data_IF_877069280519
#
_entry.id   IF_877069280519
#
_cell.length_a   1.000
_cell.length_b   1.000
_cell.length_c   1.000
_cell.angle_alpha   90.00
_cell.angle_beta   90.00
_cell.angle_gamma   90.00
#
_symmetry.space_group_name_H-M   'P 1'
#
loop_
_entity.id
_entity.type
_entity.pdbx_description
1 polymer ?
#
# COMPACT_ATOMS: atom_id res chain seq x y z
N UNK A 1 -31.55 -7.03 -7.12
CA UNK A 1 -30.53 -7.01 -8.52
C UNK A 1 -29.44 -8.06 -8.47
N UNK A 2 -29.17 -7.88 -9.69
CA UNK A 2 -28.25 -9.59 -9.75
C UNK A 2 -26.82 -8.39 -9.73
N UNK A 3 -26.12 -9.63 -9.02
CA UNK A 3 -24.20 -9.12 -8.93
C UNK A 3 -23.34 -9.35 -9.52
N UNK A 4 -22.67 -8.34 -9.88
CA UNK A 4 -21.31 -8.29 -11.02
C UNK A 4 -20.40 -9.57 -10.65
N UNK A 5 -20.18 -9.98 -11.54
CA UNK A 5 -19.01 -11.04 -11.51
C UNK A 5 -17.52 -10.40 -11.69
N UNK A 6 -16.57 -10.03 -10.85
CA UNK A 6 -15.99 -10.13 -11.08
C UNK A 6 -14.97 -10.91 -11.27
N UNK A 7 -13.87 -11.15 -12.05
CA UNK A 7 -12.19 -11.60 -12.19
C UNK A 7 -11.39 -10.99 -12.40
N UNK A 8 -10.28 -11.90 -11.90
CA UNK A 8 -8.89 -11.10 -11.76
C UNK A 8 -8.47 -12.01 -12.69
N UNK A 9 -7.07 -11.99 -13.21
CA UNK A 9 -6.38 -12.97 -14.06
C UNK A 9 -4.90 -12.65 -13.62
N UNK A 10 -4.31 -13.83 -13.02
CA UNK A 10 -3.06 -13.65 -11.85
C UNK A 10 -2.13 -14.40 -12.92
N UNK A 11 -2.15 -14.52 -14.22
CA UNK A 11 -0.93 -15.57 -15.16
C UNK A 11 -0.03 -15.82 -14.02
N UNK A 12 0.09 -17.46 -13.63
CA UNK A 12 1.38 -17.63 -12.93
C UNK A 12 2.75 -17.92 -13.65
N UNK A 13 2.25 -18.33 -15.21
CA UNK A 13 3.89 -18.71 -15.82
C UNK A 13 4.19 -17.25 -16.26
N UNK A 14 3.74 -16.27 -16.60
CA UNK A 14 4.03 -14.67 -16.67
C UNK A 14 4.68 -14.35 -15.51
N UNK A 15 4.28 -14.63 -14.77
CA UNK A 15 4.58 -14.01 -13.18
C UNK A 15 5.90 -15.00 -12.66
N UNK A 16 6.36 -16.06 -13.35
CA UNK A 16 7.54 -17.22 -12.60
C UNK A 16 8.63 -16.31 -13.77
N UNK A 17 8.09 -16.08 -15.66
CA UNK A 17 9.24 -15.44 -16.10
C UNK A 17 9.47 -14.50 -16.23
N UNK A 18 8.95 -13.27 -15.05
CA UNK A 18 9.16 -11.92 -14.83
C UNK A 18 10.12 -11.99 -13.60
N UNK A 19 9.87 -13.17 -12.42
CA UNK A 19 10.85 -13.36 -11.14
C UNK A 19 11.58 -13.78 -11.64
N UNK A 20 12.19 -14.96 -12.43
CA UNK A 20 13.59 -15.19 -13.38
C UNK A 20 14.87 -14.08 -13.93
N UNK A 21 13.45 -12.83 -14.00
CA UNK A 21 14.54 -11.70 -14.48
C UNK A 21 14.37 -10.54 -13.35
N UNK A 22 14.26 -10.67 -11.98
CA UNK A 22 14.42 -10.13 -11.09
C UNK A 22 13.08 -8.85 -11.20
N UNK A 23 12.19 -8.90 -12.07
CA UNK A 23 11.26 -8.59 -12.10
C UNK A 23 9.87 -8.52 -11.02
N UNK A 24 9.44 -7.42 -10.47
CA UNK A 24 8.80 -7.47 -9.35
C UNK A 24 7.28 -7.74 -10.45
N UNK A 25 6.26 -8.03 -9.77
CA UNK A 25 4.79 -8.45 -10.14
C UNK A 25 3.95 -8.07 -9.53
N UNK A 26 4.06 -6.82 -8.68
CA UNK A 26 2.84 -5.85 -7.84
C UNK A 26 1.94 -5.57 -8.44
N UNK A 27 1.29 -5.74 -10.21
CA UNK A 27 0.09 -5.82 -10.52
C UNK A 27 -1.15 -6.80 -9.45
N UNK A 28 -0.24 -7.95 -8.87
CA UNK A 28 -0.95 -9.04 -8.39
C UNK A 28 -1.71 -8.17 -6.91
N UNK A 29 -1.21 -7.28 -6.26
CA UNK A 29 -1.22 -6.22 -5.19
C UNK A 29 -2.88 -6.35 -5.14
N UNK A 30 -3.43 -6.07 -6.55
CA UNK A 30 -5.16 -5.67 -6.78
C UNK A 30 -5.82 -6.70 -5.56
N UNK A 31 -5.85 -7.84 -5.21
CA UNK A 31 -6.30 -8.66 -4.71
C UNK A 31 -6.41 -8.02 -3.06
N UNK A 32 -5.18 -7.81 -2.64
CA UNK A 32 -5.04 -6.94 -1.59
C UNK A 32 -6.33 -5.81 -1.57
N UNK A 33 -6.36 -4.97 -2.25
CA UNK A 33 -6.84 -3.96 -2.36
C UNK A 33 -8.54 -4.06 -2.24
N UNK A 34 -9.22 -5.25 -3.04
CA UNK A 34 -10.25 -5.76 -3.22
C UNK A 34 -10.79 -6.02 -1.89
N UNK A 35 -9.85 -6.88 -1.38
CA UNK A 35 -9.71 -7.84 -0.42
C UNK A 35 -10.24 -6.42 1.18
N UNK A 36 -9.41 -5.19 1.11
CA UNK A 36 -10.06 -4.65 2.18
C UNK A 36 -10.64 -4.02 2.13
N UNK A 37 -11.59 -4.21 1.40
CA UNK A 37 -13.29 -3.83 1.34
C UNK A 37 -14.59 -5.33 1.54
N UNK A 38 -13.18 -6.54 1.40
CA UNK A 38 -14.12 -7.57 0.75
C UNK A 38 -14.64 -7.84 -0.37
N UNK A 39 -14.58 -7.15 -1.18
CA UNK A 39 -15.15 -7.02 -2.98
C UNK A 39 -15.22 -8.63 -3.23
N UNK A 40 -16.49 -9.14 -3.80
CA UNK A 40 -16.37 -10.23 -4.59
C UNK A 40 -15.59 -10.23 -5.64
N UNK A 41 -14.71 -11.27 -5.91
CA UNK A 41 -14.00 -11.38 -6.71
C UNK A 41 -13.31 -13.04 -7.29
N UNK A 42 -13.32 -13.28 -8.42
CA UNK A 42 -12.45 -14.69 -8.13
C UNK A 42 -11.35 -14.52 -9.51
N UNK A 43 -9.69 -15.57 -8.67
CA UNK A 43 -9.12 -15.09 -8.63
C UNK A 43 -8.65 -16.61 -10.36
N UNK A 44 -8.22 -15.93 -11.67
CA UNK A 44 -8.16 -17.09 -12.61
C UNK A 44 -6.64 -17.28 -12.79
N UNK A 45 -5.76 -18.45 -13.07
CA UNK A 45 -4.60 -18.82 -12.99
C UNK A 45 -4.30 -18.60 -14.89
N UNK A 46 -4.72 -18.38 -15.77
CA UNK A 46 -5.06 -18.12 -17.28
C UNK A 46 -6.04 -16.66 -17.72
N UNK A 47 -5.82 -16.57 -18.39
CA UNK A 47 -6.55 -15.77 -19.68
C UNK A 47 -7.76 -16.53 -20.04
N UNK A 48 -7.78 -17.71 -20.52
CA UNK A 48 -8.67 -18.49 -21.17
C UNK A 48 -9.90 -18.99 -20.03
N UNK A 49 -9.06 -19.72 -18.97
CA UNK A 49 -9.99 -19.62 -17.73
C UNK A 49 -11.25 -18.78 -17.02
N UNK A 50 -10.37 -17.10 -17.35
CA UNK A 50 -10.98 -16.40 -16.60
C UNK A 50 -12.48 -16.19 -18.02
N UNK A 51 -12.14 -16.03 -19.36
CA UNK A 51 -12.58 -15.81 -20.17
C UNK A 51 -13.98 -16.83 -20.24
N UNK A 52 -13.47 -18.00 -19.98
CA UNK A 52 -14.36 -19.17 -19.90
C UNK A 52 -15.85 -19.14 -18.83
N UNK A 53 -15.49 -18.48 -17.48
CA UNK A 53 -16.32 -18.02 -16.97
C UNK A 53 -16.98 -17.19 -17.39
N UNK A 54 -16.59 -15.87 -18.35
CA UNK A 54 -17.47 -14.71 -18.91
C UNK A 54 -18.47 -14.03 -17.65
N UNK A 55 -17.37 -13.34 -17.10
CA UNK A 55 -17.59 -12.49 -15.78
C UNK A 55 -18.29 -11.17 -16.38
N UNK A 56 -18.65 -10.23 -15.92
CA UNK A 56 -19.22 -8.92 -16.39
C UNK A 56 -17.73 -8.08 -15.92
N UNK A 57 -16.91 -8.31 -15.40
CA UNK A 57 -16.00 -7.39 -15.42
C UNK A 57 -14.63 -8.68 -15.13
N UNK A 58 -13.49 -8.11 -16.10
CA UNK A 58 -12.25 -8.87 -15.88
C UNK A 58 -11.15 -7.77 -15.74
N UNK A 59 -10.37 -7.86 -14.70
CA UNK A 59 -9.40 -7.10 -14.29
C UNK A 59 -8.28 -7.93 -15.01
N UNK A 60 -7.57 -7.28 -16.01
CA UNK A 60 -6.47 -8.05 -16.67
C UNK A 60 -5.03 -7.31 -16.61
N UNK A 61 -5.37 -8.27 -14.39
CA UNK A 61 -3.98 -7.94 -14.05
C UNK A 61 -2.58 -8.35 -14.27
N UNK A 62 -2.19 -9.69 -14.14
CA UNK A 62 -1.26 -10.49 -14.84
C UNK A 62 -1.46 -11.29 -16.22
N UNK A 63 -1.10 -10.76 -17.19
CA UNK A 63 -1.25 -11.55 -18.03
C UNK A 63 0.10 -11.63 -19.36
N UNK A 64 0.44 -12.12 -20.45
CA UNK A 64 1.17 -12.28 -21.00
C UNK A 64 0.40 -11.47 -22.52
N UNK A 65 1.51 -10.04 -22.61
CA UNK A 65 0.91 -9.47 -23.59
C UNK A 65 1.47 -9.83 -25.16
N UNK A 66 0.90 -10.76 -25.35
CA UNK A 66 1.24 -11.25 -26.91
C UNK A 66 -0.04 -10.63 -27.51
N UNK A 67 0.15 -10.68 -28.93
CA UNK A 67 -1.20 -10.16 -30.19
C UNK A 67 -2.32 -11.20 -29.92
N UNK A 68 -2.10 -12.30 -29.77
CA UNK A 68 -3.03 -12.88 -29.58
C UNK A 68 -4.14 -13.34 -28.20
N UNK A 69 -3.36 -13.09 -26.90
CA UNK A 69 -3.93 -12.58 -25.65
C UNK A 69 -4.79 -11.18 -25.81
N UNK A 70 -4.06 -10.78 -26.80
CA UNK A 70 -5.12 -8.72 -26.84
C UNK A 70 -6.17 -9.20 -28.01
N UNK A 71 -5.99 -9.84 -29.07
CA UNK A 71 -7.21 -10.28 -29.31
C UNK A 71 -8.43 -10.98 -29.08
N UNK A 72 -7.95 -12.24 -27.50
CA UNK A 72 -8.96 -12.66 -26.73
C UNK A 72 -9.60 -11.15 -25.83
N UNK A 73 -8.73 -10.39 -25.53
CA UNK A 73 -9.45 -9.86 -24.98
C UNK A 73 -10.24 -8.54 -25.57
N UNK A 74 -10.22 -8.06 -26.85
CA UNK A 74 -10.93 -7.48 -27.67
C UNK A 74 -12.13 -7.95 -28.17
N UNK A 75 -12.34 -9.40 -28.18
CA UNK A 75 -13.04 -9.91 -28.38
C UNK A 75 -14.51 -10.15 -27.60
N UNK A 76 -13.36 -10.51 -26.23
CA UNK A 76 -14.33 -10.38 -25.08
C UNK A 76 -14.89 -9.51 -24.69
N UNK A 77 -14.72 -8.23 -25.36
CA UNK A 77 -15.30 -6.89 -24.92
C UNK A 77 -16.24 -6.39 -25.88
N UNK A 78 -16.02 -7.10 -27.10
CA UNK A 78 -16.60 -6.76 -28.41
C UNK A 78 -18.36 -7.37 -27.89
N UNK A 79 -17.95 -8.70 -27.45
CA UNK A 79 -19.07 -9.29 -26.73
C UNK A 79 -20.19 -8.91 -25.77
N UNK A 80 -19.43 -8.32 -24.87
CA UNK A 80 -20.19 -7.17 -23.99
C UNK A 80 -19.60 -7.44 -22.40
N UNK A 81 -18.19 -8.02 -22.62
CA UNK A 81 -17.83 -7.70 -21.46
C UNK A 81 -17.10 -6.36 -21.34
N UNK A 82 -16.64 -6.14 -20.07
CA UNK A 82 -15.55 -4.73 -19.65
C UNK A 82 -14.26 -5.55 -18.91
N UNK A 83 -13.23 -5.05 -19.49
CA UNK A 83 -11.95 -5.20 -19.26
C UNK A 83 -11.22 -4.14 -18.56
N UNK A 84 -10.86 -4.25 -17.67
CA UNK A 84 -10.21 -3.52 -17.05
C UNK A 84 -8.21 -3.65 -16.65
N UNK A 85 -7.89 -2.18 -17.11
CA UNK A 85 -6.47 -2.30 -16.54
C UNK A 85 -6.29 -1.52 -15.33
N UNK A 86 -5.28 -1.75 -14.44
CA UNK A 86 -4.66 -0.60 -13.50
C UNK A 86 -3.49 -0.61 -13.74
N UNK A 87 -3.10 -1.25 -14.91
CA UNK A 87 -1.36 -1.57 -15.41
C UNK A 87 -1.38 -1.91 -16.45
N UNK A 88 0.03 -2.13 -16.98
CA UNK A 88 0.09 -2.39 -18.24
C UNK A 88 -0.83 -2.41 -19.58
N UNK A 89 -1.21 -3.70 -20.14
CA UNK A 89 -2.18 -3.62 -21.32
C UNK A 89 -1.51 -3.33 -22.87
N UNK A 90 -0.20 -2.50 -23.10
CA UNK A 90 0.09 -1.76 -24.21
C UNK A 90 -0.16 -2.65 -25.59
N UNK A 91 -0.13 -3.75 -25.78
CA UNK A 91 -0.66 -4.64 -26.70
C UNK A 91 -2.34 -4.22 -27.26
N UNK A 92 -3.11 -3.68 -26.67
CA UNK A 92 -4.21 -3.10 -26.97
C UNK A 92 -4.58 -2.14 -27.46
N UNK A 93 -3.10 -1.08 -27.28
CA UNK A 93 -3.30 0.23 -27.41
C UNK A 93 -3.53 0.82 -28.94
N UNK A 94 -2.79 -0.12 -29.89
CA UNK A 94 -2.61 0.06 -31.01
C UNK A 94 -3.76 -0.54 -31.91
N UNK A 95 -4.35 -1.60 -31.35
CA UNK A 95 -5.90 -2.00 -32.13
C UNK A 95 -7.23 -1.12 -31.94
N UNK A 96 -7.00 -0.85 -30.54
CA UNK A 96 -8.00 0.93 -30.09
C UNK A 96 -7.63 2.14 -31.06
N UNK A 97 -6.47 2.25 -31.10
CA UNK A 97 -6.52 3.19 -32.00
C UNK A 97 -5.79 4.30 -31.44
N UNK A 98 -4.61 3.86 -30.25
CA UNK A 98 -3.52 4.86 -29.68
C UNK A 98 -2.03 4.12 -29.48
N UNK A 99 -1.46 4.91 -29.25
CA UNK A 99 -0.11 4.48 -28.82
C UNK A 99 0.52 5.37 -27.64
N UNK A 100 1.39 4.30 -27.16
CA UNK A 100 2.32 4.79 -25.59
C UNK A 100 3.17 5.46 -25.89
N UNK A 101 2.79 6.68 -25.02
CA UNK A 101 3.15 7.48 -24.52
C UNK A 101 4.98 7.09 -23.65
N UNK A 102 5.74 7.77 -23.40
CA UNK A 102 6.75 8.03 -22.74
C UNK A 102 6.27 8.16 -21.30
N UNK A 103 6.98 6.71 -20.49
CA UNK A 103 6.70 6.42 -19.27
C UNK A 103 6.85 7.89 -18.12
N UNK A 104 5.69 8.09 -17.72
CA UNK A 104 6.05 9.26 -16.53
C UNK A 104 6.21 8.34 -15.29
N UNK A 105 7.18 9.20 -14.61
CA UNK A 105 7.37 8.28 -13.28
C UNK A 105 6.68 8.48 -12.03
N UNK A 106 7.27 9.53 -11.55
CA UNK A 106 6.35 10.26 -10.07
C UNK A 106 5.67 11.42 -10.73
N UNK A 107 4.34 11.33 -9.68
CA UNK A 107 3.36 12.66 -10.62
C UNK A 107 2.37 13.03 -9.94
N UNK A 108 1.45 13.35 -10.44
CA UNK A 108 0.06 13.50 -9.29
C UNK A 108 -1.02 13.03 -10.58
N UNK A 109 -2.25 12.39 -10.43
CA UNK A 109 -3.29 12.33 -11.33
C UNK A 109 -4.27 13.86 -10.22
N UNK A 110 -5.04 14.01 -11.61
CA UNK A 110 -6.27 15.19 -10.82
C UNK A 110 -7.57 14.45 -12.08
N UNK A 111 -8.34 13.92 -10.68
CA UNK A 111 -9.34 12.95 -11.14
C UNK A 111 -11.00 13.82 -10.60
N UNK A 112 -11.46 14.36 -11.42
CA UNK A 112 -13.09 14.22 -11.72
C UNK A 112 -13.72 14.12 -10.23
N UNK A 113 -14.10 15.36 -9.20
CA UNK A 113 -14.85 15.36 -7.87
C UNK A 113 -13.73 15.01 -6.87
N UNK A 114 -12.41 14.85 -7.44
CA UNK A 114 -11.25 14.92 -6.19
C UNK A 114 -10.94 16.13 -5.99
N UNK A 115 -10.74 16.73 -4.70
CA UNK A 115 -10.18 18.33 -4.25
C UNK A 115 -8.76 18.05 -4.16
N UNK A 116 -8.04 16.58 -4.23
CA UNK A 116 -6.61 16.88 -3.91
C UNK A 116 -6.34 15.66 -4.80
N UNK A 117 -5.48 16.36 -5.75
CA UNK A 117 -4.60 15.19 -6.66
C UNK A 117 -3.53 13.97 -6.03
N UNK A 118 -4.07 12.76 -7.27
CA UNK A 118 -3.50 11.76 -6.41
C UNK A 118 -2.02 11.08 -6.15
N UNK A 119 -0.86 11.27 -5.83
CA UNK A 119 0.08 11.01 -6.11
C UNK A 119 0.66 9.70 -6.81
N UNK A 120 1.21 9.32 -7.62
CA UNK A 120 1.73 8.14 -7.86
C UNK A 120 3.24 7.68 -8.49
N UNK A 121 3.56 6.93 -8.52
CA UNK A 121 4.88 6.46 -8.69
C UNK A 121 5.56 5.71 -10.19
N UNK A 122 4.12 5.39 -11.06
CA UNK A 122 4.62 5.23 -12.38
C UNK A 122 3.14 5.00 -13.17
N UNK A 123 3.42 6.02 -14.20
CA UNK A 123 1.72 5.71 -15.14
C UNK A 123 2.76 5.99 -16.55
N UNK A 124 1.76 5.23 -17.50
CA UNK A 124 2.20 5.18 -19.01
C UNK A 124 0.67 5.63 -19.70
N UNK A 125 0.67 6.94 -20.00
CA UNK A 125 -0.65 7.71 -20.80
C UNK A 125 -0.54 6.79 -22.12
N UNK A 126 -1.71 6.51 -22.54
CA UNK A 126 -1.71 6.26 -23.96
C UNK A 126 -2.37 7.99 -24.68
N UNK A 127 -1.92 8.13 -26.22
CA UNK A 127 -2.52 8.72 -27.16
C UNK A 127 -3.27 8.01 -28.13
N UNK A 128 -4.20 9.55 -28.75
CA UNK A 128 -4.90 8.95 -29.77
C UNK A 128 -4.54 8.95 -31.29
N UNK A 129 -3.94 7.87 -31.60
CA UNK A 129 -3.08 8.00 -33.23
C UNK A 129 -3.71 8.79 -34.31
N UNK A 130 -3.31 9.54 -34.97
CA UNK A 130 -3.54 10.51 -36.13
C UNK A 130 -4.62 9.65 -36.94
N UNK A 131 -5.51 10.35 -37.25
CA UNK A 131 -6.17 9.84 -37.90
C UNK A 131 -7.56 7.73 -37.74
N UNK A 132 -7.32 8.01 -36.47
CA UNK A 132 -8.20 7.46 -35.78
C UNK A 132 -9.30 8.23 -34.41
N UNK A 133 -10.14 7.70 -34.66
CA UNK A 133 -10.91 8.76 -34.21
C UNK A 133 -12.08 7.17 -33.01
N UNK A 134 -11.19 6.77 -32.34
CA UNK A 134 -11.93 5.88 -30.81
C UNK A 134 -13.17 6.46 -30.68
N UNK A 135 -14.03 5.52 -30.16
CA UNK A 135 -15.72 6.25 -29.29
C UNK A 135 -14.89 6.24 -27.76
N UNK A 136 -14.64 7.39 -27.02
CA UNK A 136 -14.05 7.11 -26.07
C UNK A 136 -14.39 8.47 -24.91
N UNK A 137 -14.36 7.64 -23.32
CA UNK A 137 -14.68 8.78 -22.72
C UNK A 137 -13.39 9.02 -21.73
N UNK A 138 -12.87 10.16 -21.06
CA UNK A 138 -11.41 10.36 -20.94
C UNK A 138 -12.08 10.53 -19.47
N UNK A 139 -11.17 10.21 -18.23
CA UNK A 139 -11.27 10.61 -17.00
C UNK A 139 -10.42 11.26 -16.54
N UNK A 140 -10.07 12.82 -15.67
CA UNK A 140 -8.85 13.29 -15.30
C UNK A 140 -7.57 13.09 -16.06
N UNK A 141 -6.85 13.47 -15.39
CA UNK A 141 -5.45 13.92 -15.98
C UNK A 141 -4.19 13.50 -15.28
N UNK A 142 -3.38 12.86 -15.40
CA UNK A 142 -1.64 12.88 -15.17
C UNK A 142 -1.05 14.22 -15.31
N UNK A 143 -0.14 14.19 -14.41
CA UNK A 143 1.22 15.66 -14.30
C UNK A 143 2.20 14.80 -13.82
N UNK A 144 3.21 15.36 -14.48
CA UNK A 144 4.51 14.83 -13.94
C UNK A 144 5.47 15.92 -12.89
N UNK A 145 6.07 14.95 -12.02
CA UNK A 145 6.67 15.91 -10.72
C UNK A 145 6.01 16.86 -9.67
N UNK A 146 4.78 17.54 -10.43
CA UNK A 146 4.15 18.38 -9.54
C UNK A 146 2.49 18.53 -10.08
N UNK A 147 1.41 18.86 -8.97
CA UNK A 147 0.40 18.51 -9.38
C UNK A 147 -0.62 20.25 -10.67
N UNK A 148 0.59 21.28 -10.48
CA UNK A 148 0.43 22.20 -11.30
C UNK A 148 0.99 21.86 -12.65
N UNK A 149 1.47 20.74 -13.19
CA UNK A 149 2.47 20.43 -14.41
C UNK A 149 1.49 20.28 -15.38
N UNK A 150 2.12 20.49 -16.62
CA UNK A 150 1.19 20.52 -18.00
C UNK A 150 1.04 18.61 -17.76
N UNK A 151 -0.73 18.44 -18.35
CA UNK A 151 -0.72 17.23 -18.43
C UNK A 151 -0.38 16.34 -19.58
N UNK A 152 -0.07 15.36 -19.43
CA UNK A 152 0.71 14.58 -19.95
C UNK A 152 0.09 13.58 -20.68
N UNK A 153 -1.17 13.01 -20.23
CA UNK A 153 -2.44 12.47 -20.77
C UNK A 153 -3.53 12.18 -19.63
N UNK A 154 -4.72 11.74 -20.28
CA UNK A 154 -5.54 10.83 -19.58
C UNK A 154 -5.33 10.34 -18.46
N UNK A 155 -5.83 10.10 -17.06
CA UNK A 155 -5.78 9.13 -15.81
C UNK A 155 -6.74 8.13 -16.04
N UNK A 156 -7.77 8.01 -16.61
CA UNK A 156 -8.25 6.92 -17.40
C UNK A 156 -8.94 7.38 -18.65
N UNK A 157 -9.06 6.29 -19.29
CA UNK A 157 -9.10 5.90 -20.47
C UNK A 157 -10.77 4.92 -20.45
N UNK A 158 -11.90 5.13 -20.94
CA UNK A 158 -12.83 4.34 -21.19
C UNK A 158 -13.26 4.60 -22.86
N UNK A 159 -12.85 3.45 -23.31
CA UNK A 159 -12.84 2.80 -24.77
C UNK A 159 -14.08 1.97 -24.77
N UNK A 160 -14.98 2.47 -25.71
CA UNK A 160 -16.28 1.49 -26.28
C UNK A 160 -15.73 0.51 -27.18
N UNK A 161 -16.23 -0.80 -26.75
CA UNK A 161 -15.47 -1.93 -27.79
C UNK A 161 -16.75 -2.56 -28.13
N UNK A 162 -17.59 -2.82 -29.53
CA UNK A 162 -19.01 -2.96 -29.70
C UNK A 162 -19.47 -3.09 -28.87
N UNK A 163 -20.37 -3.99 -27.97
CA UNK A 163 -21.51 -4.08 -26.75
C UNK A 163 -20.96 -3.89 -25.61
N UNK A 164 -19.22 -4.13 -25.20
CA UNK A 164 -18.90 -3.73 -24.00
C UNK A 164 -17.76 -2.35 -24.19
N UNK A 165 -16.68 -2.50 -23.31
CA UNK A 165 -15.52 -1.40 -23.16
C UNK A 165 -14.24 -2.06 -22.75
N UNK A 166 -13.33 -1.57 -22.99
CA UNK A 166 -11.92 -1.73 -22.53
C UNK A 166 -11.42 -0.08 -21.46
N UNK A 167 -11.56 -0.19 -20.04
CA UNK A 167 -11.21 0.96 -18.97
C UNK A 167 -9.88 0.36 -18.62
N UNK A 168 -8.90 1.89 -19.63
CA UNK A 168 -7.48 1.41 -18.84
C UNK A 168 -6.85 2.82 -18.32
N UNK A 169 -6.57 2.49 -17.24
CA UNK A 169 -5.95 3.48 -15.95
C UNK A 169 -4.68 3.63 -16.48
N UNK A 170 -3.61 4.93 -16.58
CA UNK A 170 -2.47 5.56 -17.23
C UNK A 170 -1.44 5.46 -15.64
N UNK A 171 -2.08 5.27 -14.76
CA UNK A 171 -1.20 5.06 -13.60
C UNK A 171 -1.40 3.52 -13.34
N UNK A 172 -0.08 3.06 -13.20
CA UNK A 172 0.30 1.64 -12.44
C UNK A 172 -0.31 1.62 -11.07
N UNK A 173 -1.34 1.70 -10.91
CA UNK A 173 -2.16 1.73 -9.21
C UNK A 173 -1.93 0.58 -8.29
N UNK A 174 -1.74 -0.46 -8.57
CA UNK A 174 -0.86 -1.79 -7.62
C UNK A 174 0.18 -1.24 -7.45
N UNK A 175 1.30 -1.14 -8.42
CA UNK A 175 2.66 -0.76 -7.83
C UNK A 175 2.33 1.02 -7.30
N UNK A 176 1.65 1.63 -7.53
CA UNK A 176 1.40 1.94 -6.55
C UNK A 176 1.36 2.86 -5.05
N UNK A 177 0.42 1.76 -5.25
CA UNK A 177 -0.24 1.53 -3.26
C UNK A 177 1.03 1.00 -2.88
N UNK A 178 1.82 -0.12 -3.40
CA UNK A 178 2.89 -0.96 -3.12
C UNK A 178 4.10 -0.35 -1.93
N UNK A 179 4.32 0.85 -3.49
CA UNK A 179 5.50 1.79 -3.51
C UNK A 179 5.17 3.30 -2.25
N UNK A 180 4.13 3.14 -2.04
CA UNK A 180 3.56 4.47 -0.88
C UNK A 180 3.55 4.00 0.24
N UNK A 181 3.24 2.77 0.49
CA UNK A 181 3.17 1.76 1.81
C UNK A 181 4.67 1.11 2.51
N UNK A 182 5.48 0.23 1.45
CA UNK A 182 6.40 -0.04 1.98
C UNK A 182 7.88 0.47 1.73
N UNK A 183 7.41 2.35 0.78
CA UNK A 183 8.85 2.59 0.29
C UNK A 183 9.14 2.25 -1.15
N UNK A 184 9.86 3.31 -1.98
CA UNK A 184 10.28 2.90 -2.99
C UNK A 184 11.49 2.23 -3.54
N UNK A 185 11.85 1.15 -2.61
CA UNK A 185 12.62 0.23 -2.72
C UNK A 185 13.45 -0.29 -1.18
N UNK A 186 14.42 -1.17 -1.83
CA UNK A 186 14.87 -1.60 -0.24
C UNK A 186 15.88 -0.66 0.44
N UNK A 187 15.80 -0.37 1.33
CA UNK A 187 16.42 0.70 2.46
C UNK A 187 18.53 0.43 2.51
N UNK A 188 19.04 0.57 2.03
CA UNK A 188 20.63 0.48 1.95
C UNK A 188 21.81 1.36 2.53
N UNK A 189 20.97 2.94 2.02
CA UNK A 189 21.39 3.65 2.60
C UNK A 189 20.46 5.29 2.79
N UNK A 190 20.64 6.36 3.56
CA UNK A 190 20.20 6.94 4.09
C UNK A 190 19.32 8.06 2.82
N UNK A 191 18.02 8.41 3.37
CA UNK A 191 16.91 8.84 2.07
C UNK A 191 17.87 10.19 1.85
N UNK A 192 16.44 11.05 0.81
CA UNK A 192 16.97 12.27 0.61
C UNK A 192 16.28 13.41 2.07
N UNK A 193 16.90 14.29 2.15
CA UNK A 193 16.52 15.25 3.05
C UNK A 193 15.40 16.04 2.33
N UNK A 194 14.71 16.59 3.61
CA UNK A 194 14.10 17.79 3.01
C UNK A 194 14.66 19.13 2.84
N UNK A 195 14.26 19.61 1.64
CA UNK A 195 15.03 20.58 1.11
C UNK A 195 14.93 22.15 2.80
N UNK A 196 13.53 22.19 2.99
CA UNK A 196 13.49 23.33 4.55
C UNK A 196 14.25 22.82 5.64
N UNK A 197 15.12 21.23 5.41
CA UNK A 197 15.39 20.78 7.04
C UNK A 197 14.64 20.15 8.10
N UNK A 198 13.03 20.45 7.80
CA UNK A 198 12.93 19.72 8.94
C UNK A 198 12.89 18.38 9.26
N UNK A 199 13.54 17.43 7.85
CA UNK A 199 13.85 15.83 7.95
C UNK A 199 15.36 15.65 7.73
N UNK A 200 16.24 15.65 8.79
CA UNK A 200 17.45 15.22 8.60
C UNK A 200 17.88 13.63 8.58
N UNK A 201 18.00 12.95 7.49
CA UNK A 201 18.24 11.50 7.57
C UNK A 201 19.34 11.42 7.03
N UNK A 202 20.80 11.99 7.23
CA UNK A 202 21.91 11.35 6.65
C UNK A 202 22.79 11.39 7.86
N UNK A 203 22.22 10.89 8.83
CA UNK A 203 22.86 10.32 10.80
C UNK A 203 23.36 9.25 10.04
N UNK A 204 23.70 8.14 9.54
CA UNK A 204 24.10 7.04 9.38
C UNK A 204 23.35 5.92 10.36
N UNK A 205 21.98 5.98 10.03
CA UNK A 205 21.12 5.23 10.94
C UNK A 205 19.90 4.93 10.13
N UNK A 206 19.89 3.60 9.63
CA UNK A 206 18.79 3.61 8.44
C UNK A 206 17.37 3.39 9.13
N UNK A 207 16.65 3.98 8.65
CA UNK A 207 15.22 4.05 8.90
C UNK A 207 14.43 3.68 7.99
N UNK A 208 13.22 3.18 8.28
CA UNK A 208 11.78 2.96 7.22
C UNK A 208 11.85 3.69 6.36
N UNK A 209 11.48 5.44 6.68
CA UNK A 209 11.60 6.92 6.28
C UNK A 209 12.55 6.89 4.97
N UNK A 210 13.52 6.42 5.20
CA UNK A 210 14.77 6.78 3.75
C UNK A 210 14.52 6.25 2.38
N UNK A 211 12.98 5.54 2.40
CA UNK A 211 12.53 5.01 1.37
C UNK A 211 11.31 5.75 0.92
N UNK A 212 10.78 6.25 1.64
CA UNK A 212 9.68 7.19 1.79
C UNK A 212 9.33 7.47 0.05
N UNK A 213 7.88 7.64 0.10
CA UNK A 213 7.55 7.87 -1.38
C UNK A 213 6.44 9.18 -1.48
N UNK A 214 6.59 9.91 -0.60
CA UNK A 214 5.97 11.00 -0.66
C UNK A 214 6.75 12.28 -0.76
N UNK A 215 6.33 13.09 -1.09
CA UNK A 215 7.17 14.48 -1.56
C UNK A 215 6.82 15.50 -0.06
N UNK A 216 7.97 15.99 -0.04
CA UNK A 216 8.27 16.86 0.79
C UNK A 216 7.31 18.52 1.01
N UNK A 217 7.54 19.01 -0.28
CA UNK A 217 6.73 20.02 -0.77
C UNK A 217 5.39 19.62 -0.77
N UNK A 218 5.04 19.17 -1.90
CA UNK A 218 3.43 18.95 -1.93
C UNK A 218 2.69 18.50 -1.29
N UNK A 219 3.19 16.73 -0.69
CA UNK A 219 2.38 16.45 -0.10
C UNK A 219 2.11 16.58 1.60
N UNK A 220 2.48 17.62 1.91
CA UNK A 220 2.86 18.19 3.32
C UNK A 220 1.67 19.38 3.81
N UNK A 221 0.89 19.55 4.36
CA UNK A 221 0.10 20.52 4.98
C UNK A 221 1.02 21.17 6.09
N UNK A 222 0.84 22.21 6.55
CA UNK A 222 1.21 22.95 7.58
C UNK A 222 0.07 23.02 8.81
N UNK A 223 0.25 22.84 9.91
CA UNK A 223 -1.09 23.13 11.11
C UNK A 223 -0.71 24.53 11.45
N UNK A 224 -1.81 25.16 11.69
CA UNK A 224 -1.79 26.54 12.84
C UNK A 224 -0.83 26.51 13.63
N UNK A 225 -0.16 25.82 14.32
CA UNK A 225 1.04 26.21 14.82
C UNK A 225 2.17 25.96 14.12
N UNK A 226 2.21 26.17 12.86
CA UNK A 226 3.81 25.86 11.45
C UNK A 226 4.67 24.59 11.53
N UNK A 227 3.27 23.44 12.18
CA UNK A 227 4.35 21.76 12.19
C UNK A 227 3.54 21.22 11.08
N UNK A 228 4.81 21.39 9.72
CA UNK A 228 4.54 20.41 8.74
C UNK A 228 4.11 18.52 8.86
N UNK A 229 3.46 18.20 8.11
CA UNK A 229 2.60 17.09 8.12
C UNK A 229 2.40 16.71 7.31
N UNK A 230 2.63 15.32 6.42
CA UNK A 230 2.06 14.35 5.45
C UNK A 230 0.56 14.04 5.97
N UNK A 231 -0.40 14.81 4.40
CA UNK A 231 -1.81 14.55 5.57
C UNK A 231 -2.85 13.55 4.30
N UNK A 232 -2.34 13.25 3.56
CA UNK A 232 -2.83 12.84 2.73
C UNK A 232 -2.42 10.77 2.72
N UNK A 233 -3.22 10.13 2.91
CA UNK A 233 -3.57 9.09 2.31
C UNK A 233 -3.23 8.59 0.96
N UNK A 234 -2.20 8.63 0.30
CA UNK A 234 -2.64 8.33 -1.44
C UNK A 234 -2.76 6.86 -1.71
N UNK A 235 -2.36 5.90 -0.81
CA UNK A 235 -2.55 4.60 -0.97
C UNK A 235 -4.08 3.95 -1.06
N UNK A 236 -4.76 4.37 0.12
CA UNK A 236 -6.08 4.48 0.63
C UNK A 236 -7.19 5.31 -0.58
N UNK A 237 -6.91 6.59 -0.77
CA UNK A 237 -7.49 7.34 -1.61
C UNK A 237 -7.24 6.57 -2.92
N UNK A 238 -6.36 6.19 -3.54
CA UNK A 238 -5.95 5.08 -4.53
C UNK A 238 -6.61 3.45 -4.50
N UNK A 239 -7.51 3.08 -3.40
CA UNK A 239 -8.06 2.01 -3.17
C UNK A 239 -9.37 2.77 -3.21
N UNK A 240 -9.41 3.69 -2.74
CA UNK A 240 -11.02 4.11 -3.00
C UNK A 240 -11.26 4.23 -5.07
N UNK A 241 -10.41 4.98 -5.28
CA UNK A 241 -10.77 5.22 -7.05
C UNK A 241 -10.73 3.97 -7.75
N UNK A 242 -10.12 2.11 -7.26
CA UNK A 242 -10.08 1.04 -7.30
C UNK A 242 -11.55 0.55 -7.32
N UNK A 243 -12.27 1.24 -6.17
CA UNK A 243 -13.56 0.62 -5.70
C UNK A 243 -14.87 1.65 -6.57
N UNK A 244 -14.69 2.48 -6.35
CA UNK A 244 -15.76 3.81 -7.32
C UNK A 244 -15.38 3.05 -9.06
N UNK A 245 -14.82 3.14 -9.42
CA UNK A 245 -14.08 2.26 -10.85
C UNK A 245 -15.05 1.56 -10.85
N UNK A 246 -14.79 0.23 -10.12
CA UNK A 246 -15.48 -1.03 -10.30
C UNK A 246 -16.93 -0.79 -9.95
N UNK A 247 -17.71 0.02 -8.96
CA UNK A 247 -18.72 0.44 -8.86
C UNK A 247 -19.29 0.81 -9.64
N UNK A 248 -19.11 1.70 -10.59
CA UNK A 248 -19.12 2.83 -11.29
C UNK A 248 -19.63 1.82 -13.02
N UNK A 249 -18.36 0.95 -13.05
CA UNK A 249 -18.97 -0.15 -14.26
C UNK A 249 -19.85 -0.83 -13.98
N UNK A 250 -20.24 -1.90 -12.89
CA UNK A 250 -21.21 -2.58 -12.24
C UNK A 250 -22.47 -2.10 -12.18
N UNK A 251 -22.87 -0.45 -11.66
CA UNK A 251 -23.75 0.40 -11.72
C UNK A 251 -24.43 0.14 -13.37
N UNK A 252 -23.83 0.58 -14.07
CA UNK A 252 -23.50 0.92 -15.50
C UNK A 252 -24.31 -0.22 -16.55
N UNK A 253 -23.92 -1.09 -15.74
CA UNK A 253 -24.30 -3.11 -16.57
C UNK A 253 -25.87 -3.31 -16.22
N UNK A 254 -26.47 -2.49 -14.91
CA UNK A 254 -27.54 -2.83 -14.11
C UNK A 254 -27.53 -3.85 -13.16
N UNK A 255 -26.18 -4.11 -13.13
CA UNK A 255 -25.97 -4.65 -11.92
C UNK A 255 -25.52 -4.03 -10.43
N UNK A 256 -25.18 -5.05 -9.36
CA UNK A 256 -24.66 -4.40 -7.84
C UNK A 256 -23.45 -5.13 -7.42
N UNK A 257 -22.14 -4.51 -6.83
CA UNK A 257 -21.28 -5.29 -6.38
C UNK A 257 -21.24 -4.78 -5.16
N UNK A 258 -21.68 -5.56 -4.04
CA UNK A 258 -21.43 -5.06 -2.85
C UNK A 258 -19.93 -5.18 -1.95
N UNK A 259 -19.88 -4.45 -1.12
CA UNK A 259 -18.67 -4.55 -0.57
C UNK A 259 -18.68 -4.31 1.19
N UNK A 260 -18.00 -4.72 1.99
CA UNK A 260 -18.20 -4.69 3.09
C UNK A 260 -17.23 -3.78 4.05
N UNK A 261 -17.69 -2.58 5.01
CA UNK A 261 -16.57 -1.77 5.24
C UNK A 261 -16.07 -2.04 6.40
N UNK A 262 -14.39 -1.11 6.29
CA UNK A 262 -13.65 -1.60 7.29
C UNK A 262 -14.15 -1.82 9.01
N UNK A 263 -15.13 -0.74 9.15
CA UNK A 263 -15.24 -0.93 10.52
C UNK A 263 -16.91 -1.44 10.64
N UNK A 264 -16.80 -1.92 11.62
CA UNK A 264 -18.46 -2.40 12.21
C UNK A 264 -19.34 -1.08 11.85
N UNK A 265 -20.70 -1.84 12.19
CA UNK A 265 -22.01 -0.57 11.77
C UNK A 265 -21.48 0.59 13.22
N UNK A 266 -21.44 2.11 13.29
CA UNK A 266 -21.64 2.46 14.05
C UNK A 266 -20.13 2.81 14.25
N UNK A 267 -19.51 2.70 13.86
CA UNK A 267 -17.79 3.32 14.19
C UNK A 267 -17.78 3.90 13.07
N UNK A 268 -17.24 4.68 12.99
CA UNK A 268 -16.61 5.84 12.53
C UNK A 268 -15.05 5.92 11.74
N UNK A 269 -14.57 5.66 13.11
CA UNK A 269 -13.01 5.78 13.15
C UNK A 269 -12.55 4.50 14.07
N UNK A 270 -11.17 4.38 14.21
CA UNK A 270 -10.55 3.73 15.06
C UNK A 270 -9.04 4.67 15.40
N UNK A 271 -8.47 4.46 16.56
CA UNK A 271 -7.22 5.05 16.94
C UNK A 271 -6.47 4.14 17.59
N UNK A 272 -5.17 3.98 17.22
CA UNK A 272 -4.41 2.79 18.27
C UNK A 272 -3.47 3.99 18.75
N UNK A 273 -3.25 3.43 20.30
CA UNK A 273 -1.84 4.23 20.55
C UNK A 273 -0.83 3.53 21.28
N UNK A 274 0.17 3.75 20.92
CA UNK A 274 1.21 2.92 21.66
C UNK A 274 2.19 3.59 22.51
N UNK A 275 2.98 3.40 23.19
CA UNK A 275 3.88 3.58 24.01
C UNK A 275 5.65 2.66 23.91
N UNK A 276 6.53 3.79 23.34
CA UNK A 276 7.79 2.88 23.71
C UNK A 276 8.47 3.48 24.58
N UNK A 277 9.00 2.36 25.26
CA UNK A 277 9.74 2.59 26.81
C UNK A 277 11.39 2.75 26.78
N UNK A 278 11.82 3.26 25.77
CA UNK A 278 13.28 4.20 25.64
C UNK A 278 13.55 4.17 26.72
N UNK A 279 13.49 4.79 28.38
CA UNK A 279 14.33 5.36 29.20
C UNK A 279 14.02 3.81 29.94
N UNK A 280 12.98 3.22 30.22
CA UNK A 280 12.57 1.83 31.08
C UNK A 280 12.53 2.83 32.78
N UNK A 281 11.89 4.07 32.87
CA UNK A 281 11.56 4.89 34.18
C UNK A 281 10.40 4.39 34.33
N UNK A 282 10.25 3.60 35.34
CA UNK A 282 9.00 2.72 35.64
C UNK A 282 8.13 3.99 36.32
N UNK A 283 8.55 5.42 37.02
CA UNK A 283 7.43 6.17 37.37
C UNK A 283 6.92 7.10 36.42
N UNK A 284 7.61 6.67 35.07
CA UNK A 284 7.16 7.59 33.74
C UNK A 284 5.83 6.50 33.22
N UNK A 285 5.79 5.24 33.49
CA UNK A 285 4.95 3.97 33.26
C UNK A 285 4.08 4.20 34.00
N UNK A 286 3.85 4.08 35.35
CA UNK A 286 2.99 4.29 36.62
C UNK A 286 2.81 5.93 36.53
N UNK A 287 2.82 6.61 35.71
CA UNK A 287 2.39 7.80 35.66
C UNK A 287 1.23 7.81 34.56
N UNK A 288 1.39 7.28 33.29
CA UNK A 288 0.83 6.91 32.24
C UNK A 288 -0.19 5.72 32.26
N UNK A 289 0.30 4.65 33.13
CA UNK A 289 -0.70 3.73 33.77
C UNK A 289 -2.11 4.49 34.26
N UNK A 290 -1.90 4.90 35.38
CA UNK A 290 -3.25 5.96 35.81
C UNK A 290 -3.57 6.52 35.14
N UNK A 291 -3.05 7.47 34.19
CA UNK A 291 -3.97 8.52 33.68
C UNK A 291 -5.12 7.43 32.70
N UNK A 292 -3.97 6.75 31.57
CA UNK A 292 -4.83 5.46 30.90
C UNK A 292 -6.19 4.79 31.69
N UNK A 293 -6.29 4.65 32.78
CA UNK A 293 -7.15 4.17 33.83
C UNK A 293 -8.12 5.01 34.13
N UNK A 294 -7.72 6.38 34.25
CA UNK A 294 -8.74 7.34 34.25
C UNK A 294 -9.78 7.30 33.18
N UNK A 295 -8.83 7.22 31.89
CA UNK A 295 -9.73 7.97 31.45
C UNK A 295 -10.02 6.41 30.26
N UNK A 296 -10.29 5.58 31.01
CA UNK A 296 -10.73 3.74 30.10
C UNK A 296 -10.20 3.18 29.02
N UNK A 297 -8.92 3.96 28.46
CA UNK A 297 -8.60 3.75 27.22
C UNK A 297 -6.97 2.50 27.69
N UNK A 298 -7.19 1.73 26.32
CA UNK A 298 -6.57 0.71 26.43
C UNK A 298 -5.33 0.98 25.05
N UNK A 299 -4.38 0.67 25.53
CA UNK A 299 -2.67 0.66 24.70
C UNK A 299 -2.20 -0.37 24.79
N UNK A 300 -1.18 -0.47 23.38
CA UNK A 300 0.17 -1.20 23.39
C UNK A 300 1.03 -0.44 23.71
N UNK A 301 2.09 -1.44 24.55
CA UNK A 301 3.31 -1.07 25.01
C UNK A 301 4.37 -1.70 24.39
N UNK A 302 5.49 -0.86 23.68
CA UNK A 302 6.39 -1.09 23.28
C UNK A 302 7.36 -1.81 24.09
N UNK A 303 8.01 -2.64 24.52
CA UNK A 303 9.35 -2.80 25.31
C UNK A 303 10.91 -3.24 25.10
N UNK A 304 11.55 -2.39 25.35
CA UNK A 304 13.05 -2.71 24.56
C UNK A 304 13.50 -3.69 25.92
N UNK A 305 14.75 -3.97 25.74
CA UNK A 305 15.45 -4.39 27.03
C UNK A 305 16.26 -3.37 27.35
N UNK A 306 16.57 -3.28 28.99
CA UNK A 306 16.05 -3.83 29.82
C UNK A 306 15.13 -4.10 30.07
N UNK A 307 14.05 -3.45 29.77
CA UNK A 307 12.68 -3.15 30.42
C UNK A 307 12.54 -2.54 31.75
N UNK A 308 11.19 -2.46 31.87
CA UNK A 308 10.35 -1.86 33.39
C UNK A 308 10.78 -2.80 34.26
N UNK A 309 10.41 -2.69 35.52
CA UNK A 309 10.08 -3.67 36.75
C UNK A 309 9.21 -4.61 36.06
N UNK A 310 9.31 -5.85 36.62
CA UNK A 310 8.01 -6.62 36.78
C UNK A 310 6.89 -6.48 37.33
N UNK A 311 6.53 -5.57 38.44
CA UNK A 311 5.28 -4.44 38.46
C UNK A 311 4.77 -4.11 37.32
N UNK A 312 5.33 -3.14 36.88
CA UNK A 312 4.70 -2.29 35.34
C UNK A 312 4.14 -3.51 34.46
N UNK A 313 4.81 -4.35 33.69
CA UNK A 313 4.30 -5.63 33.06
C UNK A 313 2.97 -6.00 33.81
N UNK A 314 3.02 -6.60 34.70
CA UNK A 314 1.80 -6.90 35.66
C UNK A 314 0.45 -6.11 35.74
N UNK A 315 0.87 -4.39 35.92
CA UNK A 315 -0.15 -3.79 36.17
C UNK A 315 -0.18 -3.38 34.73
N UNK A 316 0.13 -3.24 33.76
CA UNK A 316 -0.46 -3.32 32.06
C UNK A 316 -0.89 -4.51 31.47
N UNK A 317 -0.53 -5.44 32.28
CA UNK A 317 -1.60 -6.82 31.36
C UNK A 317 -2.74 -6.99 32.55
N UNK A 318 -2.77 -6.44 33.75
CA UNK A 318 -4.08 -6.40 34.07
C UNK A 318 -5.18 -5.70 34.00
N UNK A 319 -4.83 -4.14 33.40
CA UNK A 319 -5.69 -3.22 32.82
C UNK A 319 -5.97 -4.08 31.13
N UNK A 320 -5.17 -5.09 30.61
CA UNK A 320 -5.94 -5.24 29.39
C UNK A 320 -5.30 -4.29 28.34
N UNK A 321 -3.96 -3.94 28.63
CA UNK A 321 -3.16 -3.06 27.88
C UNK A 321 -2.42 -4.46 27.13
N UNK A 322 -1.96 -4.28 25.39
CA UNK A 322 -1.39 -4.93 24.92
C UNK A 322 0.86 -5.01 25.55
N UNK A 323 0.87 -5.80 25.17
CA UNK A 323 2.58 -6.45 25.38
C UNK A 323 3.24 -6.47 24.13
N UNK A 324 4.06 -5.35 23.53
CA UNK A 324 4.27 -5.50 22.19
C UNK A 324 6.22 -5.54 22.25
N UNK A 325 6.73 -5.71 21.01
CA UNK A 325 8.16 -5.46 21.22
C UNK A 325 8.62 -4.79 20.43
N UNK A 326 9.33 -4.13 21.19
CA UNK A 326 10.18 -2.45 20.58
C UNK A 326 12.17 -3.24 20.43
N UNK A 327 12.19 -3.64 19.10
CA UNK A 327 13.18 -4.22 18.60
C UNK A 327 13.94 -3.26 18.33
N UNK A 328 15.76 -3.19 19.44
CA UNK A 328 16.50 -2.72 19.29
C UNK A 328 17.24 -3.02 17.83
N UNK A 329 17.72 -2.19 17.27
CA UNK A 329 18.56 -2.98 15.81
C UNK A 329 19.47 -1.58 16.15
N UNK A 330 19.83 -1.01 16.98
CA UNK A 330 20.29 0.50 17.09
C UNK A 330 21.94 0.04 17.12
N UNK A 331 23.12 0.16 16.39
CA UNK A 331 24.45 0.23 16.85
C UNK A 331 24.93 0.89 18.16
N UNK A 332 24.29 1.87 18.31
CA UNK A 332 25.32 2.75 19.96
C UNK A 332 24.70 2.58 20.86
N UNK A 333 23.25 1.37 20.94
CA UNK A 333 22.55 1.08 21.91
C UNK A 333 23.35 0.12 22.29
N UNK A 334 23.99 -0.45 21.32
CA UNK A 334 24.33 -2.24 21.09
C UNK A 334 23.58 -2.92 20.89
N UNK A 335 22.10 -2.38 20.20
CA UNK A 335 21.64 -3.11 18.68
C UNK A 335 22.55 -3.74 17.80
N UNK A 336 21.68 -4.47 17.05
CA UNK A 336 22.59 -4.91 15.64
C UNK A 336 20.88 -5.21 14.78
N UNK A 337 20.48 -5.19 13.39
CA UNK A 337 19.50 -5.45 12.55
C UNK A 337 20.53 -7.00 12.07
N UNK A 338 19.43 -8.06 12.81
CA UNK A 338 19.89 -9.41 12.42
C UNK A 338 18.62 -9.77 13.11
N UNK A 339 18.34 -11.72 12.36
CA UNK A 339 17.10 -12.07 12.54
C UNK A 339 17.56 -13.04 14.41
N UNK A 340 18.41 -13.32 14.29
CA UNK A 340 19.06 -13.94 15.61
C UNK A 340 18.93 -12.90 16.77
N UNK A 341 19.13 -12.04 16.89
CA UNK A 341 18.71 -10.26 17.83
C UNK A 341 17.74 -10.62 17.88
N UNK A 342 16.56 -10.46 16.70
CA UNK A 342 15.29 -10.23 17.21
C UNK A 342 14.46 -11.39 17.53
N UNK A 343 15.02 -12.30 17.45
CA UNK A 343 14.17 -13.68 18.34
C UNK A 343 15.14 -13.94 19.81
N UNK A 344 16.02 -13.43 20.01
CA UNK A 344 16.39 -13.36 21.23
C UNK A 344 16.05 -12.16 21.90
N UNK A 345 15.26 -11.30 21.67
CA UNK A 345 14.87 -9.66 22.01
C UNK A 345 13.57 -10.26 22.34
N UNK A 346 12.86 -10.89 21.56
CA UNK A 346 10.99 -11.89 21.57
C UNK A 346 11.06 -12.66 22.63
N UNK A 347 12.61 -13.24 22.83
CA UNK A 347 11.97 -14.50 23.53
C UNK A 347 12.17 -13.84 24.86
N UNK A 348 13.60 -13.00 25.25
CA UNK A 348 13.63 -12.28 26.85
C UNK A 348 12.42 -11.66 26.96
N UNK A 349 11.55 -10.84 26.16
CA UNK A 349 10.45 -10.20 26.78
C UNK A 349 9.20 -10.92 27.05
N UNK A 350 9.18 -12.23 26.07
CA UNK A 350 8.23 -13.29 27.11
C UNK A 350 8.01 -13.47 28.06
N UNK A 351 9.77 -13.65 28.76
CA UNK A 351 10.06 -14.31 29.64
C UNK A 351 10.29 -13.16 31.06
N UNK A 352 10.23 -12.01 31.02
CA UNK A 352 9.98 -10.78 31.31
C UNK A 352 8.95 -10.09 31.64
N UNK A 353 7.99 -10.10 30.71
CA UNK A 353 6.72 -10.43 30.75
C UNK A 353 5.74 -10.99 31.34
N UNK A 354 6.09 -12.85 30.99
CA UNK A 354 5.39 -13.72 31.51
C UNK A 354 4.25 -14.16 30.52
N UNK A 355 4.18 -13.73 29.00
CA UNK A 355 3.63 -13.61 28.38
C UNK A 355 3.85 -14.68 27.04
N UNK A 356 3.13 -15.74 26.29
CA UNK A 356 3.67 -16.87 25.62
C UNK A 356 4.15 -17.06 24.13
N UNK A 357 3.22 -14.81 23.88
CA UNK A 357 2.76 -14.63 22.45
C UNK A 357 3.42 -13.06 22.57
N UNK A 358 4.07 -12.56 21.24
CA UNK A 358 4.11 -10.87 21.34
C UNK A 358 3.24 -10.99 19.92
N UNK A 359 2.13 -9.98 20.13
CA UNK A 359 1.52 -10.48 18.47
C UNK A 359 1.99 -8.75 17.76
N UNK A 360 2.21 -7.79 18.37
CA UNK A 360 3.07 -6.43 17.61
C UNK A 360 4.22 -6.07 17.97
N UNK A 361 5.48 -5.45 16.76
CA UNK A 361 6.36 -5.29 17.10
C UNK A 361 6.40 -3.86 16.57
N UNK A 362 7.08 -2.75 17.07
CA UNK A 362 7.75 -1.37 16.56
C UNK A 362 9.53 -1.33 16.74
N UNK A 363 10.07 -1.17 15.88
CA UNK A 363 11.60 -0.62 16.01
C UNK A 363 11.92 0.43 16.47
N UNK A 364 12.78 0.14 17.47
CA UNK A 364 13.58 1.71 18.05
C UNK A 364 14.52 2.51 17.25
N UNK A 365 13.98 3.04 17.55
CA UNK A 365 14.18 4.50 16.07
C UNK A 365 13.60 4.41 14.86
N UNK A 366 12.55 3.80 14.84
CA UNK A 366 11.83 3.38 13.27
C UNK A 366 12.89 2.65 11.92
N UNK A 367 13.72 1.92 12.89
CA UNK A 367 15.23 1.54 12.24
C UNK A 367 15.08 0.44 11.59
N UNK A 368 15.21 0.94 10.05
CA UNK A 368 14.82 -0.71 9.13
C UNK A 368 15.87 -0.99 8.16
N UNK A 369 16.02 -2.09 7.30
CA UNK A 369 16.69 -2.20 6.41
C UNK A 369 16.25 -3.56 5.57
N UNK A 370 16.48 -3.11 4.34
CA UNK A 370 15.90 -4.30 2.94
C UNK A 370 14.53 -3.93 2.75
N UNK A 371 13.79 -5.01 2.16
CA UNK A 371 12.59 -4.63 1.45
C UNK A 371 11.69 -5.14 2.60
N UNK A 372 11.60 -6.75 3.17
CA UNK A 372 10.58 -7.35 3.48
C UNK A 372 11.59 -8.12 4.42
N UNK A 373 12.65 -7.95 4.82
CA UNK A 373 13.35 -9.14 6.35
C UNK A 373 12.89 -8.91 7.51
N UNK A 374 12.61 -7.67 8.13
CA UNK A 374 11.75 -7.49 9.46
C UNK A 374 9.84 -8.06 9.21
N UNK A 375 9.59 -8.11 8.28
CA UNK A 375 8.20 -8.93 7.59
C UNK A 375 8.83 -10.48 8.12
N UNK A 376 9.56 -10.73 7.32
CA UNK A 376 9.73 -12.46 7.63
C UNK A 376 10.14 -12.82 8.95
N UNK A 377 10.64 -11.77 9.44
CA UNK A 377 11.18 -12.17 11.02
C UNK A 377 10.03 -12.19 11.47
N UNK A 378 8.94 -11.46 11.74
CA UNK A 378 7.76 -10.93 12.16
C UNK A 378 6.67 -12.39 12.05
N UNK A 379 6.89 -12.72 10.39
CA UNK A 379 5.58 -13.90 9.94
C UNK A 379 6.68 -15.21 11.20
N UNK A 380 7.86 -15.75 11.16
CA UNK A 380 8.04 -16.43 11.49
C UNK A 380 8.33 -16.76 13.00
N UNK A 381 8.19 -15.60 13.29
CA UNK A 381 8.04 -15.28 15.34
C UNK A 381 6.53 -15.35 15.79
N UNK A 382 5.78 -15.11 14.91
CA UNK A 382 4.50 -14.69 15.30
C UNK A 382 3.84 -13.47 15.30
N UNK A 383 4.80 -12.60 15.23
CA UNK A 383 4.40 -10.88 15.14
C UNK A 383 3.77 -10.70 14.05
N UNK A 384 2.02 -10.38 14.12
CA UNK A 384 0.82 -10.62 13.00
C UNK A 384 0.90 -8.64 13.13
N UNK A 385 1.02 -7.79 13.66
CA UNK A 385 1.46 -6.53 13.48
C UNK A 385 2.89 -5.87 13.59
N UNK A 386 3.41 -4.22 12.53
CA UNK A 386 4.44 -3.80 13.04
C UNK A 386 3.97 -2.62 12.53
N UNK A 387 4.58 -1.58 13.62
CA UNK A 387 4.09 -0.42 13.73
C UNK A 387 5.53 0.62 13.09
N UNK A 388 6.53 -0.11 12.69
CA UNK A 388 8.11 0.73 12.25
C UNK A 388 8.27 1.16 11.02
N UNK A 389 6.86 1.43 10.48
CA UNK A 389 6.51 2.24 9.31
C UNK A 389 5.66 3.68 9.69
N UNK A 390 6.91 3.92 10.38
CA UNK A 390 6.04 5.51 11.32
C UNK A 390 7.38 6.70 11.06
N UNK A 391 7.20 7.60 11.18
CA UNK A 391 7.69 8.97 10.99
C UNK A 391 8.76 9.01 12.20
N UNK A 392 10.14 8.90 11.84
CA UNK A 392 11.28 9.57 12.96
C UNK A 392 11.51 10.82 13.10
N UNK A 393 11.42 11.75 12.67
CA UNK A 393 11.56 13.24 12.45
C UNK A 393 10.00 14.33 13.00
N UNK A 394 10.27 15.11 12.92
CA UNK A 394 9.08 16.22 13.35
C UNK A 394 8.67 16.57 11.57
N UNK A 395 9.43 16.76 10.72
CA UNK A 395 8.80 17.00 9.47
C UNK A 395 8.45 15.94 8.53
N UNK A 396 8.10 14.31 9.07
CA UNK A 396 7.94 13.38 8.87
C UNK A 396 6.59 12.88 9.20
N UNK A 397 5.83 13.69 10.38
CA UNK A 397 5.02 13.60 11.16
C UNK A 397 3.52 13.61 10.32
N UNK A 398 2.42 12.50 10.57
CA UNK A 398 1.38 12.10 9.69
C UNK A 398 1.19 10.98 8.79
N UNK A 399 0.85 11.05 7.74
CA UNK A 399 0.95 9.73 6.82
C UNK A 399 1.79 9.43 5.87
N UNK A 400 2.95 9.56 6.48
CA UNK A 400 4.14 9.38 5.63
C UNK A 400 4.51 7.92 4.45
N UNK A 401 3.52 6.88 4.79
CA UNK A 401 3.30 5.93 3.98
C UNK A 401 2.06 5.72 3.12
N UNK A 402 1.67 6.79 3.25
CA UNK A 402 0.48 7.38 2.37
C UNK A 402 -0.69 6.04 2.66
N UNK A 403 -1.19 5.56 4.05
CA UNK A 403 -2.04 4.71 4.45
C UNK A 403 -2.32 5.07 6.07
N UNK A 404 -3.19 4.94 6.49
CA UNK A 404 -3.78 4.96 7.60
C UNK A 404 -4.68 3.81 7.78
N UNK A 405 -4.76 2.77 7.10
CA UNK A 405 -5.23 1.30 7.54
C UNK A 405 -4.21 0.35 7.61
N UNK A 406 -4.07 -0.74 8.13
CA UNK A 406 -3.23 -1.74 8.19
C UNK A 406 -3.09 -2.06 6.87
N UNK A 407 -1.93 -2.81 6.66
CA UNK A 407 -1.95 -3.35 5.15
C UNK A 407 -1.20 -4.93 5.19
N UNK A 408 -1.01 -5.53 4.35
CA UNK A 408 -0.92 -6.52 4.11
C UNK A 408 0.88 -6.66 3.14
N UNK A 409 1.64 -6.51 3.81
CA UNK A 409 3.42 -6.16 2.43
C UNK A 409 3.65 -7.62 2.07
N UNK A 410 4.19 -6.87 0.84
CA UNK A 410 3.99 -7.77 -0.44
C UNK A 410 6.09 -8.05 -0.35
N UNK A 411 6.24 -9.20 -0.55
CA UNK A 411 8.21 -9.56 -0.73
C UNK A 411 8.24 -9.38 -2.34
N UNK A 412 9.53 -8.85 -2.16
CA UNK A 412 10.49 -8.64 -3.65
C UNK A 412 10.37 -10.44 -4.28
N UNK A 413 10.44 -10.81 -5.96
CA UNK A 413 10.52 -11.76 -6.61
C UNK A 413 11.44 -12.40 -6.27
N UNK A 414 12.45 -12.48 -5.03
CA UNK A 414 13.18 -13.82 -4.70
C UNK A 414 12.15 -14.28 -3.65
N UNK A 415 11.43 -14.09 -3.56
CA UNK A 415 10.26 -14.57 -2.52
C UNK A 415 8.78 -14.69 -3.39
N UNK A 416 9.12 -14.24 -4.64
CA UNK A 416 7.69 -14.27 -5.63
C UNK A 416 6.38 -13.13 -5.21
N UNK A 417 6.79 -12.21 -4.85
CA UNK A 417 5.51 -11.10 -4.70
C UNK A 417 4.71 -11.96 -3.30
N UNK A 418 5.33 -13.23 -2.30
CA UNK A 418 3.65 -13.46 -1.94
C UNK A 418 3.51 -12.10 -0.59
N UNK A 419 2.17 -12.43 -0.06
CA UNK A 419 1.98 -11.40 1.02
C UNK A 419 2.43 -11.77 2.49
N UNK A 420 2.87 -11.29 3.47
CA UNK A 420 3.52 -11.58 4.85
C UNK A 420 2.29 -11.41 5.67
#
# INVERSE_FOLDING_TARGET
>A
MELARVAIVQEKRTSQKRWQYGVNVFEGYIEEALAHLRLPYRTYLTLEEALAASPDILIASVYEETAANGKLLLEYAENGGTVVSYSGTAQLASALGFVERRPVQIGYASLSGSHVPLRFISARPWAAQEGKDPVLTEFGSVFAGSPDGAPQGSALLSVKVGRGSVERWSVDIPGTIVHLQQGTGPVYDDGVQAADGTVQLREGILKADDRCAMDYEFDRQTTETGVNYFAYPYADMWRDEIVKHLIAIAVSKGKTLPFLSYWPSGVDSVAAISHDSDSNEDVHAETTLELLKELDIRTTWCMMEPGYSSSIYNEAKSRGHEIALHYNAVEFDGGIWDETRFKNQAAWLKRAAGVDRIATNKNHYTRFEGWDDLFRWCERYGVESDQSRGPSKNGNIGVLFGTCHPYFPISDFQEQNRFF
#
